data_IF_038387779340
#
_entry.id   IF_038387779340
#
_cell.length_a   1.000
_cell.length_b   1.000
_cell.length_c   1.000
_cell.angle_alpha   90.00
_cell.angle_beta   90.00
_cell.angle_gamma   90.00
#
_symmetry.space_group_name_H-M   'P 1'
#
loop_
_entity.id
_entity.type
_entity.pdbx_description
1 polymer ?
#
# COMPACT_ATOMS: atom_id res chain seq x y z
N UNK A 1 -6.42 -11.67 -3.20
CA UNK A 1 -6.49 -11.87 -1.93
C UNK A 1 -6.63 -10.25 -1.55
N UNK A 2 -7.54 -9.46 -1.11
CA UNK A 2 -8.42 -7.79 -1.52
C UNK A 2 -8.28 -7.76 0.42
N UNK A 3 -7.03 -7.22 0.85
CA UNK A 3 -6.94 -6.85 2.43
C UNK A 3 -8.09 -5.82 2.47
N UNK A 4 -9.11 -5.57 2.81
CA UNK A 4 -10.42 -4.49 3.26
C UNK A 4 -9.83 -4.25 5.03
N UNK A 5 -9.19 -2.74 4.97
CA UNK A 5 -8.56 -2.36 5.82
C UNK A 5 -9.61 -1.98 6.92
N UNK A 6 -10.07 -2.85 8.03
CA UNK A 6 -11.21 -2.59 8.99
C UNK A 6 -10.56 -1.76 9.87
N UNK A 7 -9.71 -0.96 9.77
CA UNK A 7 -9.56 0.37 11.27
C UNK A 7 -7.80 0.67 11.50
N UNK A 8 -7.74 1.51 12.00
CA UNK A 8 -6.01 1.51 12.39
C UNK A 8 -5.44 0.43 12.89
N UNK A 9 -4.80 -0.45 12.26
CA UNK A 9 -4.07 -1.37 12.63
C UNK A 9 -2.66 -1.32 13.30
N UNK A 10 -2.69 -1.51 14.34
CA UNK A 10 -1.45 -1.85 15.08
C UNK A 10 0.04 -1.97 14.88
N UNK A 11 1.09 -1.58 14.61
CA UNK A 11 2.44 -1.60 13.51
C UNK A 11 2.76 -2.87 14.07
N UNK A 12 2.42 -3.74 15.59
CA UNK A 12 3.05 -5.11 15.33
C UNK A 12 2.39 -6.22 14.50
N UNK A 13 0.87 -5.57 14.68
CA UNK A 13 -0.46 -6.68 13.86
C UNK A 13 0.17 -6.58 11.96
N UNK A 14 0.27 -4.99 11.72
CA UNK A 14 0.46 -4.99 10.38
C UNK A 14 2.10 -5.75 10.06
N UNK A 15 3.36 -5.49 10.88
CA UNK A 15 4.07 -6.19 10.42
C UNK A 15 3.85 -7.76 10.45
N UNK A 16 3.36 -8.57 11.39
CA UNK A 16 2.97 -9.87 11.15
C UNK A 16 2.02 -10.40 9.97
N UNK A 17 1.29 -9.36 9.71
CA UNK A 17 0.28 -9.46 8.05
C UNK A 17 1.65 -9.83 7.00
N UNK A 18 2.77 -8.77 6.72
CA UNK A 18 3.15 -8.12 6.39
C UNK A 18 4.08 -9.61 5.73
N UNK A 19 4.98 -10.21 6.94
CA UNK A 19 5.46 -11.72 6.98
C UNK A 19 4.71 -12.39 6.62
N UNK A 20 3.55 -12.68 6.68
CA UNK A 20 2.79 -14.07 6.46
C UNK A 20 2.70 -13.57 4.61
N UNK A 21 2.45 -12.24 3.91
CA UNK A 21 2.53 -11.92 2.56
C UNK A 21 3.76 -12.25 2.24
N UNK A 22 4.99 -12.29 2.65
CA UNK A 22 6.30 -12.28 2.35
C UNK A 22 7.01 -13.96 2.07
N UNK A 23 5.97 -14.74 3.15
CA UNK A 23 6.87 -16.18 3.24
C UNK A 23 5.94 -16.52 2.23
N UNK A 24 3.83 -16.27 2.18
CA UNK A 24 3.60 -16.64 0.74
C UNK A 24 3.94 -16.26 -0.36
N UNK A 25 4.51 -15.53 -0.35
CA UNK A 25 5.24 -14.93 -1.87
C UNK A 25 6.66 -15.38 -2.17
N UNK A 26 7.47 -15.65 -0.93
CA UNK A 26 8.55 -16.10 -1.40
C UNK A 26 9.73 -14.89 -1.42
N UNK A 27 9.16 -13.51 -0.89
CA UNK A 27 10.22 -12.21 -0.81
C UNK A 27 11.14 -11.88 0.68
N UNK A 28 12.15 -11.91 0.35
CA UNK A 28 13.28 -11.59 1.29
C UNK A 28 13.07 -12.71 2.35
N UNK A 29 13.26 -13.47 2.46
CA UNK A 29 13.44 -14.62 3.25
C UNK A 29 12.22 -15.50 3.92
N UNK A 30 11.03 -14.31 3.84
CA UNK A 30 9.85 -14.84 3.96
C UNK A 30 9.35 -13.53 4.90
N UNK A 31 10.35 -12.37 5.44
CA UNK A 31 9.95 -11.97 6.45
C UNK A 31 10.30 -10.15 5.77
N UNK A 32 9.29 -9.58 6.26
CA UNK A 32 9.39 -8.03 6.16
C UNK A 32 10.48 -6.60 6.71
N UNK A 33 11.02 -6.09 6.52
CA UNK A 33 12.43 -5.50 6.84
C UNK A 33 12.04 -3.82 6.58
N UNK A 34 12.10 -3.06 7.10
CA UNK A 34 11.79 -1.40 6.71
C UNK A 34 13.44 -0.94 5.74
N UNK A 35 12.30 -1.02 4.75
CA UNK A 35 13.65 0.07 3.77
C UNK A 35 14.06 -1.21 3.06
N UNK A 36 13.64 -2.35 2.69
CA UNK A 36 13.93 -2.70 1.53
C UNK A 36 14.77 -2.42 0.38
N UNK A 37 16.20 -2.40 -0.34
CA UNK A 37 16.04 -1.60 -1.28
C UNK A 37 15.48 -1.86 -2.44
N UNK A 38 15.04 -2.78 -2.82
CA UNK A 38 14.45 -2.82 -4.21
C UNK A 38 12.82 -3.46 -3.63
N UNK A 39 12.29 -2.67 -3.13
CA UNK A 39 10.75 -3.28 -2.48
C UNK A 39 9.67 -2.75 -3.49
N UNK A 40 10.08 -0.94 -4.12
CA UNK A 40 9.07 -0.51 -4.93
C UNK A 40 9.27 -1.23 -6.35
N UNK A 41 10.25 -2.68 -6.60
CA UNK A 41 9.78 -3.21 -8.06
C UNK A 41 9.34 -4.14 -7.54
N UNK A 42 9.67 -5.10 -6.49
CA UNK A 42 9.14 -5.85 -6.36
C UNK A 42 7.24 -5.95 -5.71
N UNK A 43 7.55 -4.78 -5.40
CA UNK A 43 5.43 -4.88 -5.24
C UNK A 43 5.13 -4.11 -6.65
N UNK A 44 5.77 -3.78 -7.36
CA UNK A 44 5.29 -3.01 -8.88
C UNK A 44 5.06 -4.27 -10.00
N UNK A 45 5.66 -5.56 -9.90
CA UNK A 45 5.51 -6.49 -10.63
C UNK A 45 4.43 -7.02 -10.87
N UNK A 46 3.93 -6.77 -11.99
CA UNK A 46 2.63 -7.74 -12.10
C UNK A 46 1.78 -5.98 -11.85
N UNK A 47 0.14 -6.63 -11.60
CA UNK A 47 -1.06 -5.96 -11.57
C UNK A 47 -0.52 -5.06 -10.25
N UNK A 48 0.60 -4.92 -9.32
CA UNK A 48 0.44 -4.71 -7.89
C UNK A 48 0.77 -3.05 -7.79
N UNK A 49 0.80 -2.84 -8.74
CA UNK A 49 0.95 -1.34 -8.47
C UNK A 49 -0.08 -0.18 -8.98
N UNK A 50 -0.85 -0.84 -10.09
CA UNK A 50 -2.36 -0.22 -10.47
C UNK A 50 -3.15 -1.00 -9.78
N UNK A 51 -3.29 -2.26 -8.79
CA UNK A 51 -4.26 -2.31 -7.72
C UNK A 51 -3.80 -1.54 -6.67
N UNK A 52 -2.96 -1.34 -6.21
CA UNK A 52 -2.42 -0.29 -5.26
C UNK A 52 -2.99 0.97 -5.41
N UNK A 53 -3.52 1.46 -6.45
CA UNK A 53 -3.42 2.71 -6.36
C UNK A 53 -4.92 3.02 -6.84
N UNK A 54 -5.53 1.73 -7.28
CA UNK A 54 -6.81 1.47 -7.29
C UNK A 54 -7.54 1.61 -6.31
N UNK A 55 -7.15 0.53 -5.20
CA UNK A 55 -7.74 0.62 -3.92
C UNK A 55 -7.26 1.47 -3.05
N UNK A 56 -6.13 2.60 -3.23
CA UNK A 56 -6.45 3.82 -2.59
C UNK A 56 -7.48 4.67 -2.77
N UNK A 57 -7.46 4.53 -4.47
CA UNK A 57 -8.60 5.32 -4.85
C UNK A 57 -10.28 5.16 -4.29
N UNK A 58 -10.27 4.11 -4.22
CA UNK A 58 -11.41 3.39 -3.94
C UNK A 58 -11.94 3.77 -2.24
N UNK A 59 -10.69 3.71 -1.32
CA UNK A 59 -10.39 4.03 -0.05
C UNK A 59 -11.39 5.49 0.36
N UNK A 60 -10.25 6.55 -0.76
CA UNK A 60 -10.32 7.62 -0.44
C UNK A 60 -11.94 8.14 -0.69
N UNK A 61 -12.52 7.64 -1.65
CA UNK A 61 -13.82 7.90 -2.38
C UNK A 61 -14.76 7.18 -1.14
N UNK A 62 -14.39 6.30 0.15
CA UNK A 62 -15.06 5.87 0.95
C UNK A 62 -15.56 7.08 1.81
N UNK A 63 -14.46 8.04 2.08
CA UNK A 63 -14.83 8.93 3.17
C UNK A 63 -15.64 10.46 2.69
N UNK A 64 -16.64 10.73 3.79
CA UNK A 64 -17.17 11.89 3.20
C UNK A 64 -16.50 13.22 2.92
N UNK A 65 -16.58 14.13 2.20
CA UNK A 65 -15.77 14.66 1.54
C UNK A 65 -15.32 16.38 2.50
N UNK A 66 -15.91 16.07 3.64
CA UNK A 66 -16.26 17.35 4.81
C UNK A 66 -15.28 16.51 5.96
N UNK A 67 -14.46 15.23 5.94
CA UNK A 67 -14.07 15.07 6.90
C UNK A 67 -12.44 15.39 6.51
N UNK A 68 -11.60 15.87 7.67
CA UNK A 68 -10.37 16.47 8.38
C UNK A 68 -9.34 15.15 7.89
N UNK A 69 -8.20 15.26 6.77
CA UNK A 69 -7.43 14.50 7.13
C UNK A 69 -6.96 13.65 7.94
N UNK A 70 -6.73 14.07 9.30
CA UNK A 70 -6.18 13.83 10.62
C UNK A 70 -7.53 12.16 11.03
N UNK A 71 -8.67 12.50 10.20
CA UNK A 71 -9.87 12.03 10.38
C UNK A 71 -9.87 10.85 9.61
N UNK A 72 -9.57 10.94 8.54
CA UNK A 72 -9.39 10.15 7.03
C UNK A 72 -8.07 8.64 7.35
N UNK A 73 -9.16 7.83 8.46
CA UNK A 73 -7.67 6.68 8.95
C UNK A 73 -8.28 5.97 9.28
N UNK A 74 -8.07 4.70 7.37
CA UNK A 74 -6.44 4.38 7.08
C UNK A 74 -7.04 5.40 5.87
N UNK A 75 -6.32 6.59 5.68
CA UNK A 75 -6.42 6.93 3.69
C UNK A 75 -5.21 8.33 3.87
N UNK A 76 -4.84 8.13 3.13
CA UNK A 76 -3.66 9.10 2.24
C UNK A 76 -4.00 9.75 0.46
N UNK A 77 -3.10 10.65 0.25
CA UNK A 77 -3.06 11.11 -1.21
C UNK A 77 -1.75 10.41 -1.48
N UNK A 78 -1.16 9.44 -1.18
CA UNK A 78 0.36 9.09 -1.87
C UNK A 78 0.21 8.45 -3.09
N UNK A 79 -0.94 8.19 -3.65
CA UNK A 79 -1.52 7.61 -4.88
C UNK A 79 -1.11 8.83 -5.87
N UNK A 80 -1.54 9.94 -5.55
CA UNK A 80 -1.76 10.96 -7.01
C UNK A 80 -0.62 10.78 -6.93
N UNK A 81 0.75 11.29 -5.63
CA UNK A 81 2.29 11.51 -6.13
C UNK A 81 2.97 10.73 -6.87
N UNK A 82 2.02 9.16 -6.46
CA UNK A 82 2.59 8.49 -7.35
C UNK A 82 2.45 8.27 -8.46
N UNK A 83 1.01 8.10 -8.92
CA UNK A 83 0.84 8.57 -10.54
C UNK A 83 1.32 10.13 -11.43
N UNK A 84 1.81 11.04 -10.43
CA UNK A 84 2.61 11.60 -11.18
C UNK A 84 4.21 11.47 -11.48
N UNK A 85 4.90 10.55 -10.52
CA UNK A 85 6.33 10.36 -10.26
C UNK A 85 6.01 9.34 -11.51
N UNK A 86 5.26 8.42 -11.80
CA UNK A 86 4.90 7.25 -13.03
C UNK A 86 5.01 7.68 -14.17
N UNK A 87 5.07 9.53 -14.88
CA UNK A 87 5.15 10.05 -15.53
C UNK A 87 6.89 10.01 -16.08
N UNK A 88 7.28 9.99 -14.88
CA UNK A 88 8.76 10.11 -15.12
C UNK A 88 9.96 8.75 -14.87
N UNK A 89 9.21 7.81 -15.00
CA UNK A 89 9.86 6.09 -14.88
C UNK A 89 9.76 5.90 -16.28
N UNK A 90 8.78 6.04 -17.16
CA UNK A 90 8.57 5.54 -18.63
C UNK A 90 9.51 6.09 -19.44
N UNK A 91 10.11 7.24 -19.41
CA UNK A 91 10.84 7.85 -20.18
C UNK A 91 11.92 7.75 -20.36
#
# INVERSE_FOLDING_TARGET
MLITLVGAIHRNDYYQKLDKIFETRNINGGKYEKNIENIFDILSTGEGLSLAIKNSKKLRGTYACNLPPSKMNPCTTVDMLVEELLEYLDG
#
